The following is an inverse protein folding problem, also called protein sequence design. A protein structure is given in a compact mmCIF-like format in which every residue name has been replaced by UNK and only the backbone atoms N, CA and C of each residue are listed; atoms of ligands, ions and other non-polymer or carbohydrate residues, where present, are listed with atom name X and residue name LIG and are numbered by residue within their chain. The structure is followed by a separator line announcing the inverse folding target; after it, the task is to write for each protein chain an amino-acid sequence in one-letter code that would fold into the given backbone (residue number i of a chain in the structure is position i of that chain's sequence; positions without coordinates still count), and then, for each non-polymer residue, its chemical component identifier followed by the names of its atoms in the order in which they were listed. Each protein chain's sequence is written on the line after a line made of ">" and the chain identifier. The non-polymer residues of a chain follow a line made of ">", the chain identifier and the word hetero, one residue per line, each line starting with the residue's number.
data_IF_499200684149
#
_entry.id   IF_499200684149
#
_cell.length_a   1.000
_cell.length_b   1.000
_cell.length_c   1.000
_cell.angle_alpha   90.00
_cell.angle_beta   90.00
_cell.angle_gamma   90.00
#
_symmetry.space_group_name_H-M   'P 1'
#
loop_
_entity.id
_entity.type
_entity.pdbx_description
1 polymer ?
#
# COMPACT_ATOMS: atom_id res chain seq x y z
N UNK A 1 68.36 6.97 -43.89
CA UNK A 1 68.81 6.18 -43.13
C UNK A 1 67.22 6.72 -41.87
N UNK A 2 66.44 6.52 -42.14
CA UNK A 2 64.62 6.88 -42.07
C UNK A 2 64.38 5.99 -40.98
N UNK A 3 64.05 6.87 -39.63
CA UNK A 3 63.48 5.54 -38.31
C UNK A 3 62.33 5.85 -38.20
N UNK A 4 61.01 5.42 -38.66
CA UNK A 4 59.33 5.56 -38.30
C UNK A 4 59.27 4.94 -37.19
N UNK A 5 58.53 5.64 -36.03
CA UNK A 5 58.26 5.08 -34.79
C UNK A 5 57.22 5.25 -35.17
N UNK A 6 56.20 3.82 -34.82
CA UNK A 6 55.01 3.82 -35.27
C UNK A 6 54.21 3.84 -33.85
N UNK A 7 53.56 4.73 -33.89
CA UNK A 7 52.89 4.89 -32.43
C UNK A 7 51.59 4.06 -32.29
N UNK A 8 51.14 2.84 -31.21
CA UNK A 8 50.49 2.32 -31.61
C UNK A 8 49.81 2.81 -30.56
N UNK A 9 48.37 3.17 -30.29
CA UNK A 9 46.90 4.04 -29.86
C UNK A 9 46.50 2.34 -29.12
N UNK A 10 46.43 2.24 -28.16
CA UNK A 10 45.57 1.21 -27.64
C UNK A 10 44.44 1.60 -27.45
N UNK A 11 43.53 1.39 -27.43
CA UNK A 11 41.87 1.19 -27.40
C UNK A 11 41.73 0.38 -26.22
N UNK A 12 41.31 1.06 -24.92
CA UNK A 12 40.96 0.36 -23.91
C UNK A 12 39.42 0.51 -23.88
N UNK A 13 38.99 -0.93 -24.42
CA UNK A 13 37.83 -1.04 -23.88
C UNK A 13 37.23 -1.28 -22.57
N UNK A 14 36.99 -0.39 -22.02
CA UNK A 14 36.00 -0.23 -20.61
C UNK A 14 34.99 -0.98 -21.04
N UNK A 15 35.08 -2.07 -20.56
CA UNK A 15 33.46 -2.85 -20.30
C UNK A 15 32.72 -2.52 -18.93
N UNK A 16 32.02 -1.31 -18.88
CA UNK A 16 31.25 -1.17 -18.21
C UNK A 16 30.41 -2.29 -17.67
N UNK A 17 30.52 -2.68 -16.54
CA UNK A 17 29.58 -4.27 -16.07
C UNK A 17 28.34 -2.75 -15.67
N UNK A 18 27.07 -2.61 -16.44
CA UNK A 18 26.07 -2.52 -16.04
C UNK A 18 25.77 -3.42 -14.56
N UNK A 19 26.06 -3.15 -13.16
CA UNK A 19 25.43 -3.40 -12.27
C UNK A 19 23.90 -3.08 -12.11
N UNK A 20 23.16 -4.44 -12.35
CA UNK A 20 21.73 -4.08 -12.26
C UNK A 20 21.22 -3.66 -10.98
N UNK A 21 20.84 -2.43 -10.78
CA UNK A 21 20.14 -2.32 -9.21
C UNK A 21 19.84 -3.33 -9.09
N UNK A 22 19.51 -3.83 -8.03
CA UNK A 22 19.13 -4.79 -7.42
C UNK A 22 18.24 -3.81 -6.66
N UNK A 23 16.81 -3.17 -6.40
CA UNK A 23 15.94 -2.97 -6.09
C UNK A 23 15.84 -3.43 -4.78
N UNK A 24 16.94 -2.96 -3.52
CA UNK A 24 16.42 -3.15 -2.24
C UNK A 24 14.80 -3.62 -1.90
N UNK A 25 14.46 -4.16 -1.78
CA UNK A 25 13.32 -4.66 -0.95
C UNK A 25 13.25 -3.71 0.30
N UNK A 26 12.42 -2.57 0.55
CA UNK A 26 12.66 -2.15 1.42
C UNK A 26 13.16 -2.76 2.86
N UNK A 27 14.10 -3.03 3.39
CA UNK A 27 14.31 -4.36 4.58
C UNK A 27 13.73 -3.26 5.90
N UNK A 28 12.84 -3.93 6.20
CA UNK A 28 12.42 -3.30 8.10
C UNK A 28 13.65 -3.43 8.59
N UNK A 29 13.86 -2.40 9.55
CA UNK A 29 14.38 -1.96 10.65
C UNK A 29 14.42 -3.13 11.38
N UNK A 30 16.14 -3.55 11.48
CA UNK A 30 15.82 -4.55 12.85
C UNK A 30 15.50 -4.99 13.53
N UNK A 31 14.94 -4.02 14.29
CA UNK A 31 14.20 -4.27 15.62
C UNK A 31 12.64 -4.34 15.15
N UNK A 32 12.30 -3.75 14.02
CA UNK A 32 10.62 -4.20 13.50
C UNK A 32 10.01 -5.70 13.42
N UNK A 33 11.09 -6.09 13.21
CA UNK A 33 10.84 -7.88 12.80
C UNK A 33 10.53 -8.13 14.16
N UNK A 34 11.32 -8.54 15.66
CA UNK A 34 10.62 -9.07 16.80
C UNK A 34 10.14 -7.81 17.53
N UNK A 35 9.42 -6.81 17.27
CA UNK A 35 8.75 -5.93 17.97
C UNK A 35 6.72 -6.55 18.27
N UNK A 36 6.69 -6.27 19.53
CA UNK A 36 4.95 -6.68 19.92
C UNK A 36 4.26 -5.91 18.75
N UNK A 37 3.83 -6.42 18.55
CA UNK A 37 2.58 -5.52 17.66
C UNK A 37 1.82 -4.76 18.39
N UNK A 38 1.05 -3.36 18.35
CA UNK A 38 0.36 -2.55 19.05
C UNK A 38 -1.09 -2.69 18.79
N UNK A 39 -1.84 -2.07 19.51
CA UNK A 39 -3.10 -2.89 19.21
C UNK A 39 -3.93 -1.21 18.44
N UNK A 40 -2.75 -0.34 17.75
CA UNK A 40 -3.20 0.74 17.39
C UNK A 40 -3.62 1.76 18.07
N UNK A 41 -4.24 3.06 17.79
CA UNK A 41 -4.60 3.78 18.48
C UNK A 41 -5.80 4.21 18.17
N UNK A 42 -6.99 3.56 17.43
CA UNK A 42 -8.31 3.87 17.30
C UNK A 42 -9.02 2.88 18.01
N UNK A 43 -10.50 3.55 18.55
CA UNK A 43 -11.08 3.24 19.25
C UNK A 43 -11.88 1.36 19.94
N UNK A 44 -10.89 0.71 18.63
CA UNK A 44 -11.10 -0.89 18.81
C UNK A 44 -9.49 -1.85 19.02
N UNK A 45 -9.41 -1.90 19.64
CA UNK A 45 -7.79 -2.88 19.64
C UNK A 45 -8.14 -3.89 18.67
N UNK A 46 -6.63 -3.85 17.83
CA UNK A 46 -6.71 -4.49 16.71
C UNK A 46 -5.92 -5.97 16.90
N UNK A 47 -6.43 -6.93 16.45
CA UNK A 47 -5.51 -8.20 15.85
C UNK A 47 -5.52 -8.28 14.48
N UNK A 48 -4.30 -9.79 14.50
CA UNK A 48 -4.14 -10.13 13.32
C UNK A 48 -4.32 -11.49 13.58
N UNK A 49 -5.01 -12.46 12.39
CA UNK A 49 -4.59 -13.79 12.67
C UNK A 49 -4.92 -14.34 11.01
N UNK A 50 -4.56 -15.64 10.71
CA UNK A 50 -4.75 -16.46 10.00
C UNK A 50 -6.03 -17.14 10.14
N UNK A 51 -6.28 -17.14 8.96
CA UNK A 51 -7.51 -18.31 8.62
C UNK A 51 -7.74 -19.44 7.77
N UNK A 52 -8.12 -20.33 7.64
CA UNK A 52 -7.76 -21.90 7.51
C UNK A 52 -8.34 -21.33 5.89
N UNK A 53 -9.74 -20.72 6.36
CA UNK A 53 -10.52 -20.68 5.15
C UNK A 53 -9.92 -19.73 4.05
N UNK A 54 -9.26 -18.73 4.42
CA UNK A 54 -8.84 -17.50 3.77
C UNK A 54 -7.00 -18.08 3.46
N UNK A 55 -6.31 -18.49 3.21
CA UNK A 55 -5.16 -19.59 3.56
C UNK A 55 -4.06 -18.75 2.78
N UNK A 56 -4.00 -17.86 2.02
CA UNK A 56 -3.46 -16.49 0.61
C UNK A 56 -3.09 -15.43 1.63
N UNK A 57 -3.98 -15.22 2.90
CA UNK A 57 -4.15 -13.50 3.11
C UNK A 57 -4.02 -13.81 4.63
N UNK A 58 -3.66 -12.92 5.24
CA UNK A 58 -3.81 -12.35 7.11
C UNK A 58 -5.55 -11.43 6.97
N UNK A 59 -5.33 -11.45 7.81
CA UNK A 59 -6.54 -11.09 8.86
C UNK A 59 -6.36 -9.94 9.51
N UNK A 60 -6.81 -8.76 9.16
CA UNK A 60 -6.28 -7.45 10.82
C UNK A 60 -7.99 -6.98 11.16
N UNK A 61 -8.29 -7.36 12.29
CA UNK A 61 -9.59 -6.70 12.42
C UNK A 61 -9.71 -6.35 14.12
N UNK A 62 -10.93 -5.29 14.28
CA UNK A 62 -10.92 -5.10 16.10
C UNK A 62 -11.00 -6.65 16.79
N UNK A 63 -10.24 -6.83 17.67
CA UNK A 63 -10.31 -8.28 18.58
C UNK A 63 -11.67 -8.47 18.92
N UNK A 64 -12.50 -7.28 19.35
CA UNK A 64 -13.83 -7.85 19.49
C UNK A 64 -14.88 -6.76 18.63
N UNK A 65 -15.29 -7.27 17.16
CA UNK A 65 -16.00 -6.70 16.31
C UNK A 65 -17.29 -6.37 16.85
N UNK A 66 -17.86 -7.92 17.94
CA UNK A 66 -19.31 -7.17 18.32
C UNK A 66 -19.10 -6.03 19.83
N UNK A 67 -18.08 -5.74 19.70
CA UNK A 67 -18.10 -3.79 20.44
C UNK A 67 -18.20 -2.54 19.54
N UNK A 68 -18.10 -3.23 18.56
CA UNK A 68 -18.09 -1.67 17.33
C UNK A 68 -19.57 -1.13 17.71
N UNK A 69 -20.83 -1.97 18.20
CA UNK A 69 -22.26 -2.06 18.03
C UNK A 69 -23.05 -1.49 16.60
N UNK A 70 -23.63 -0.77 16.53
CA UNK A 70 -23.74 -0.55 15.82
C UNK A 70 -22.85 -0.55 14.00
N UNK A 71 -21.96 -0.15 14.07
CA UNK A 71 -20.93 0.29 13.06
C UNK A 71 -20.45 -0.81 12.02
N UNK A 72 -20.71 -0.91 11.53
CA UNK A 72 -19.84 -1.71 10.43
C UNK A 72 -18.72 -1.49 10.34
N UNK A 73 -18.03 -2.61 9.69
CA UNK A 73 -16.31 -3.09 9.10
C UNK A 73 -16.33 -2.08 7.85
N UNK A 74 -15.69 -1.45 7.38
CA UNK A 74 -15.45 -1.46 5.86
C UNK A 74 -13.98 -2.70 5.71
N UNK A 75 -14.41 -2.83 4.44
CA UNK A 75 -12.54 -3.82 4.04
C UNK A 75 -11.40 -3.27 3.12
N UNK A 76 -10.27 -3.11 3.52
CA UNK A 76 -9.58 -2.96 2.77
C UNK A 76 -8.10 -3.90 1.94
N UNK A 77 -8.38 -4.56 1.24
CA UNK A 77 -7.31 -5.52 0.84
C UNK A 77 -6.12 -4.72 0.59
N UNK A 78 -5.55 -5.60 0.87
CA UNK A 78 -3.84 -4.69 0.93
C UNK A 78 -3.00 -5.80 -0.02
N UNK A 79 -2.07 -5.25 -0.32
CA UNK A 79 -1.04 -5.42 -1.42
C UNK A 79 0.53 -5.39 -0.47
N UNK A 80 1.30 -5.91 -0.24
CA UNK A 80 2.43 -5.80 0.63
C UNK A 80 3.81 -5.89 -0.77
N UNK A 81 4.43 -4.42 0.16
CA UNK A 81 5.87 -4.31 -0.52
C UNK A 81 7.15 -5.50 -1.08
N UNK A 82 7.49 -5.24 -2.69
CA UNK A 82 8.10 -6.39 -2.90
C UNK A 82 7.39 -7.52 -3.28
N UNK A 83 6.09 -7.54 -3.32
CA UNK A 83 4.91 -8.12 -3.80
C UNK A 83 5.18 -9.88 -2.79
N UNK A 84 5.72 -9.56 -1.74
CA UNK A 84 6.16 -10.52 -0.66
C UNK A 84 5.27 -11.05 -0.01
N UNK A 85 5.58 -12.72 0.25
CA UNK A 85 4.36 -13.20 0.73
C UNK A 85 4.47 -13.15 2.48
N UNK A 86 4.91 -12.10 2.48
CA UNK A 86 5.14 -12.05 4.36
C UNK A 86 3.92 -10.56 4.35
N UNK A 87 2.75 -10.62 4.65
CA UNK A 87 1.49 -9.73 5.23
C UNK A 87 1.71 -9.76 6.54
N UNK A 88 2.89 -9.70 7.53
CA UNK A 88 3.53 -8.72 8.55
C UNK A 88 3.96 -8.15 8.61
N UNK A 89 4.55 -7.85 7.39
CA UNK A 89 6.11 -6.65 7.22
C UNK A 89 5.68 -5.27 7.64
N UNK A 90 4.65 -5.12 7.30
CA UNK A 90 4.17 -3.90 7.69
C UNK A 90 2.81 -3.94 8.17
N UNK A 91 2.58 -4.47 9.10
CA UNK A 91 1.72 -4.97 10.53
C UNK A 91 1.23 -3.73 11.29
N UNK A 92 2.18 -2.87 11.92
CA UNK A 92 1.80 -1.89 12.53
C UNK A 92 1.23 -0.68 11.46
N UNK A 93 0.91 -0.66 10.49
CA UNK A 93 -0.15 -0.11 9.37
C UNK A 93 -1.22 -0.54 9.32
N UNK A 94 -1.07 -1.62 9.43
CA UNK A 94 -2.72 -2.34 9.14
C UNK A 94 -3.07 -2.60 10.19
N UNK A 95 -2.58 -2.59 11.76
CA UNK A 95 -3.11 -2.52 12.83
C UNK A 95 -3.84 -1.43 13.07
N UNK A 96 -3.02 -0.75 13.19
CA UNK A 96 -3.69 0.95 12.69
C UNK A 96 -4.98 0.55 12.18
N UNK A 97 -5.34 1.02 10.99
CA UNK A 97 -6.03 1.09 10.12
C UNK A 97 -7.50 -0.26 10.59
N UNK A 98 -7.09 -1.14 11.10
CA UNK A 98 -8.19 -2.22 11.93
C UNK A 98 -8.62 -1.74 13.18
N UNK A 99 -7.64 -0.98 14.07
CA UNK A 99 -7.98 0.06 15.11
C UNK A 99 -9.42 0.65 14.79
N UNK A 100 -9.14 1.37 14.01
CA UNK A 100 -10.32 2.38 13.39
C UNK A 100 -11.46 2.09 12.86
N UNK A 101 -11.66 0.50 12.85
CA UNK A 101 -12.63 -0.81 12.62
C UNK A 101 -13.16 -0.86 11.23
N UNK A 102 -12.35 -1.22 10.58
CA UNK A 102 -11.74 -1.64 8.73
C UNK A 102 -11.46 -3.25 9.57
N UNK A 103 -11.80 -3.74 8.43
CA UNK A 103 -11.47 -5.04 8.19
C UNK A 103 -10.54 -5.41 7.03
N UNK A 104 -8.94 -5.05 7.70
CA UNK A 104 -7.84 -5.30 6.70
C UNK A 104 -7.61 -6.09 6.48
N UNK A 105 -7.37 -7.19 5.05
CA UNK A 105 -6.67 -8.02 4.24
C UNK A 105 -5.83 -8.25 3.57
N UNK A 106 -4.55 -8.72 4.32
CA UNK A 106 -3.29 -8.32 3.33
C UNK A 106 -2.82 -9.88 2.62
N UNK A 107 -1.84 -9.70 1.96
CA UNK A 107 -2.22 -10.92 0.67
C UNK A 107 -0.50 -11.69 1.14
N UNK A 108 -0.85 -12.85 1.95
CA UNK A 108 0.14 -14.04 1.95
C UNK A 108 0.12 -13.98 3.53
N UNK A 109 1.26 -14.32 4.06
CA UNK A 109 1.39 -15.01 5.69
C UNK A 109 1.88 -14.35 6.41
N UNK A 110 1.70 -14.62 7.89
CA UNK A 110 2.50 -14.56 9.01
C UNK A 110 3.98 -14.93 8.85
N UNK A 111 5.13 -13.86 8.48
CA UNK A 111 6.31 -14.56 8.51
C UNK A 111 7.43 -13.78 9.11
N UNK A 112 6.33 -12.63 9.42
CA UNK A 112 7.38 -11.92 10.51
C UNK A 112 6.90 -11.20 11.80
N UNK A 113 7.12 -10.94 12.86
CA UNK A 113 6.65 -10.85 13.84
C UNK A 113 6.40 -11.59 15.04
N UNK A 114 5.59 -11.43 15.90
CA UNK A 114 4.49 -12.14 17.07
C UNK A 114 3.68 -13.19 15.77
N UNK A 115 4.03 -14.59 16.21
CA UNK A 115 2.94 -15.57 15.54
C UNK A 115 3.73 -16.15 14.14
N UNK A 116 4.74 -15.27 13.93
CA UNK A 116 5.68 -15.95 12.53
C UNK A 116 6.47 -17.38 13.16
N UNK A 117 6.35 -18.23 11.63
CA UNK A 117 7.48 -19.51 12.52
C UNK A 117 8.89 -19.53 12.24
N UNK A 118 9.92 -20.25 12.63
CA UNK A 118 11.17 -20.09 12.42
C UNK A 118 11.65 -19.22 10.63
N UNK A 119 12.36 -18.39 9.98
CA UNK A 119 12.75 -18.99 9.07
C UNK A 119 13.55 -19.75 8.42
N UNK A 120 12.61 -20.30 7.56
CA UNK A 120 13.30 -21.45 6.28
C UNK A 120 14.56 -20.91 5.60
N UNK A 121 14.78 -19.79 5.54
CA UNK A 121 15.66 -19.64 4.67
C UNK A 121 15.38 -19.48 3.18
N UNK A 122 14.21 -20.47 2.81
CA UNK A 122 13.52 -20.53 1.44
C UNK A 122 13.84 -19.09 0.87
N UNK A 123 14.55 -19.13 0.01
CA UNK A 123 14.33 -18.01 -1.36
C UNK A 123 12.82 -18.57 -2.39
N UNK A 124 12.17 -17.77 -2.07
CA UNK A 124 10.67 -18.10 -2.59
C UNK A 124 11.07 -17.42 -4.32
N UNK A 125 10.09 -17.93 -5.45
CA UNK A 125 10.55 -17.20 -6.38
C UNK A 125 9.49 -16.11 -6.40
N UNK A 126 9.91 -14.65 -7.49
CA UNK A 126 9.37 -13.18 -7.35
C UNK A 126 8.38 -13.31 -8.45
N UNK A 127 7.36 -12.62 -8.48
CA UNK A 127 6.16 -12.41 -7.15
C UNK A 127 5.95 -13.38 -6.67
N UNK A 128 5.66 -13.02 -5.27
CA UNK A 128 5.16 -14.11 -4.28
C UNK A 128 3.33 -13.99 -4.27
N UNK A 129 3.02 -12.48 -4.04
CA UNK A 129 1.55 -12.36 -4.50
C UNK A 129 1.21 -11.90 -5.61
N UNK A 130 -0.29 -12.21 -5.92
CA UNK A 130 -0.77 -11.54 -7.22
C UNK A 130 -1.66 -10.67 -7.20
N UNK A 131 -2.35 -9.80 -8.25
CA UNK A 131 -3.34 -8.87 -8.05
C UNK A 131 -4.70 -9.43 -7.91
N UNK A 132 -4.93 -11.14 -7.91
CA UNK A 132 -6.57 -11.73 -7.48
C UNK A 132 -6.39 -12.28 -6.20
N UNK A 133 -4.89 -11.91 -5.21
CA UNK A 133 -5.21 -12.19 -3.92
C UNK A 133 -5.97 -11.20 -3.20
N UNK A 134 -5.56 -9.96 -4.09
CA UNK A 134 -6.67 -8.81 -3.70
C UNK A 134 -8.26 -9.08 -3.74
N UNK A 135 -8.46 -9.46 -4.88
CA UNK A 135 -10.16 -9.84 -5.55
C UNK A 135 -10.46 -10.96 -4.52
N UNK A 136 -9.58 -11.80 -4.30
CA UNK A 136 -9.78 -13.07 -3.18
C UNK A 136 -10.33 -12.44 -1.76
N UNK A 137 -9.56 -11.46 -1.25
CA UNK A 137 -9.78 -11.16 -0.17
C UNK A 137 -11.05 -9.88 -0.10
N UNK A 138 -11.25 -9.47 -1.02
CA UNK A 138 -12.80 -8.32 -1.11
C UNK A 138 -13.76 -9.68 -0.82
N UNK A 139 -14.20 -10.74 -2.34
CA UNK A 139 -14.69 -12.09 -2.66
C UNK A 139 -15.07 -12.48 -0.92
N UNK A 140 -13.80 -12.56 -0.15
CA UNK A 140 -14.26 -13.42 0.95
C UNK A 140 -14.62 -12.88 2.09
N UNK A 141 -14.63 -11.43 2.15
CA UNK A 141 -15.11 -10.28 2.96
C UNK A 141 -16.88 -10.66 3.16
N UNK A 142 -16.90 -9.86 2.01
CA UNK A 142 -18.11 -9.95 1.33
C UNK A 142 -19.26 -11.49 1.57
N UNK A 143 -18.35 -12.29 1.32
CA UNK A 143 -19.10 -13.46 1.42
C UNK A 143 -19.54 -13.86 3.05
N UNK A 144 -18.31 -13.70 4.02
CA UNK A 144 -18.54 -13.69 5.14
C UNK A 144 -19.64 -12.74 5.76
N UNK A 145 -20.13 -11.83 5.65
CA UNK A 145 -21.09 -10.80 5.75
C UNK A 145 -22.35 -11.41 5.44
N UNK A 146 -22.79 -12.49 4.69
CA UNK A 146 -23.51 -13.29 4.50
C UNK A 146 -24.02 -14.48 4.72
N UNK A 147 -22.73 -15.36 5.50
CA UNK A 147 -22.36 -16.57 5.84
C UNK A 147 -22.86 -16.47 7.39
N UNK A 148 -24.08 -17.46 7.48
CA UNK A 148 -25.06 -17.48 8.88
C UNK A 148 -24.10 -18.10 9.55
N UNK A 149 -23.18 -17.81 10.97
CA UNK A 149 -22.49 -17.78 12.17
C UNK A 149 -21.06 -17.47 11.54
N UNK A 150 -20.83 -16.88 11.18
CA UNK A 150 -19.92 -15.88 10.31
C UNK A 150 -20.03 -14.90 11.79
N UNK A 151 -18.16 -14.83 12.40
CA UNK A 151 -18.30 -13.76 13.46
C UNK A 151 -18.66 -12.28 12.84
N UNK A 152 -18.43 -11.93 11.03
CA UNK A 152 -18.83 -11.21 9.99
C UNK A 152 -20.09 -11.17 9.68
N UNK A 153 -21.17 -12.02 9.75
CA UNK A 153 -22.35 -11.79 9.54
C UNK A 153 -23.54 -10.74 9.71
N UNK A 154 -23.58 -9.87 8.74
CA UNK A 154 -24.09 -8.22 8.88
C UNK A 154 -23.33 -7.59 9.21
N UNK A 155 -22.13 -7.99 9.11
CA UNK A 155 -21.35 -6.34 10.23
C UNK A 155 -20.13 -5.88 9.36
N UNK A 156 -20.46 -6.33 8.00
CA UNK A 156 -19.41 -5.55 7.30
C UNK A 156 -20.75 -4.95 6.22
N UNK A 157 -19.87 -3.45 6.01
CA UNK A 157 -20.49 -2.67 4.67
C UNK A 157 -20.16 -3.05 3.50
N UNK A 158 -20.96 -3.68 2.71
CA UNK A 158 -20.20 -3.64 1.32
C UNK A 158 -20.26 -2.46 0.71
N UNK A 159 -20.32 -1.28 0.88
CA UNK A 159 -20.29 -0.08 -0.02
C UNK A 159 -18.99 1.00 0.60
N UNK A 160 -18.46 -0.33 1.55
CA UNK A 160 -17.59 0.29 1.92
C UNK A 160 -15.79 -0.46 1.48
N UNK A 161 -15.87 -0.67 0.48
CA UNK A 161 -14.60 -1.43 0.13
C UNK A 161 -13.19 -0.58 -0.47
N UNK A 162 -11.86 -0.42 0.40
CA UNK A 162 -11.00 0.18 -0.25
C UNK A 162 -9.64 -0.77 -0.72
N UNK A 163 -9.14 -0.64 -2.02
CA UNK A 163 -8.01 -1.38 -2.17
C UNK A 163 -6.36 -0.21 -1.89
N UNK A 164 -5.71 -0.84 -1.10
CA UNK A 164 -4.49 -0.23 -0.90
C UNK A 164 -2.86 -1.50 -1.20
N UNK A 165 -1.89 -0.39 -1.01
CA UNK A 165 -0.58 -1.45 -1.04
C UNK A 165 0.52 -0.89 -1.27
N UNK A 166 1.77 -1.16 -0.99
CA UNK A 166 2.70 -0.34 -0.34
C UNK A 166 3.61 -1.16 -1.76
N UNK A 167 4.39 0.01 -2.82
CA UNK A 167 5.32 -0.38 -3.33
C UNK A 167 4.72 -1.26 -3.92
N UNK A 168 5.09 -3.02 -4.92
CA UNK A 168 4.93 -3.19 -5.51
C UNK A 168 3.62 -3.76 -5.11
N UNK A 169 3.06 -3.43 -4.08
CA UNK A 169 1.80 -3.90 -3.85
C UNK A 169 0.41 -2.86 -4.31
N UNK A 170 0.92 -1.58 -3.92
CA UNK A 170 0.32 -0.56 -4.62
C UNK A 170 0.36 -0.70 -6.29
N UNK A 171 1.15 -1.58 -6.81
CA UNK A 171 1.07 -1.75 -8.35
C UNK A 171 -0.28 -2.50 -8.39
N UNK A 172 -0.12 -3.64 -7.66
CA UNK A 172 -1.12 -4.85 -7.94
C UNK A 172 -2.65 -4.33 -7.05
N UNK A 173 -2.43 -3.00 -5.89
CA UNK A 173 -3.80 -2.14 -6.00
C UNK A 173 -4.63 -1.52 -7.65
N UNK A 174 -3.16 -0.94 -8.30
CA UNK A 174 -3.44 -0.39 -9.02
C UNK A 174 -4.28 -0.78 -10.49
N UNK A 175 -4.04 -2.51 -10.59
CA UNK A 175 -4.26 -3.47 -11.74
C UNK A 175 -5.93 -3.83 -11.23
N UNK A 176 -6.37 -3.82 -10.26
CA UNK A 176 -7.60 -4.17 -9.62
C UNK A 176 -8.70 -3.14 -9.41
N UNK A 177 -7.63 -1.63 -9.78
CA UNK A 177 -8.57 -0.52 -8.79
C UNK A 177 -9.96 -0.69 -9.74
N UNK A 178 -10.08 -1.20 -11.36
CA UNK A 178 -11.33 -0.80 -12.35
C UNK A 178 -12.04 -2.11 -11.56
N UNK A 179 -12.57 -3.03 -10.56
CA UNK A 179 -13.25 -3.90 -9.82
C UNK A 179 -14.21 -2.59 -9.39
N UNK A 180 -16.00 -2.42 -9.86
CA UNK A 180 -17.00 -1.77 -9.33
C UNK A 180 -17.43 -1.61 -7.93
N UNK A 181 -16.70 -2.73 -7.05
CA UNK A 181 -17.26 -2.86 -5.47
C UNK A 181 -16.23 -1.88 -4.94
N UNK A 182 -14.96 -1.50 -5.44
CA UNK A 182 -13.76 -0.06 -5.05
C UNK A 182 -14.18 0.93 -4.80
N UNK A 183 -14.50 1.54 -3.63
CA UNK A 183 -14.98 2.79 -3.42
C UNK A 183 -13.87 3.77 -3.42
N UNK A 184 -12.45 3.52 -3.20
CA UNK A 184 -11.08 4.09 -3.35
C UNK A 184 -10.08 3.52 -3.21
N UNK A 185 -9.14 3.87 -3.85
CA UNK A 185 -7.73 3.31 -4.00
C UNK A 185 -6.70 3.98 -3.10
N UNK A 186 -5.81 3.63 -2.13
CA UNK A 186 -4.82 4.12 -1.70
C UNK A 186 -3.37 3.98 -2.43
N UNK A 187 -2.29 4.33 -3.05
CA UNK A 187 -0.92 4.08 -3.58
C UNK A 187 0.11 4.65 -2.88
N UNK A 188 0.55 3.81 -2.39
CA UNK A 188 1.62 3.62 -0.95
C UNK A 188 2.64 3.59 -1.80
N UNK A 189 3.97 4.92 -1.45
CA UNK A 189 5.35 4.58 -2.18
C UNK A 189 5.25 3.89 -3.24
N UNK A 190 4.60 4.19 -4.25
CA UNK A 190 4.16 3.37 -5.72
C UNK A 190 4.20 4.21 -6.81
N UNK A 191 4.00 3.88 -7.93
CA UNK A 191 3.68 4.39 -9.11
C UNK A 191 3.69 3.81 -10.06
N UNK A 192 2.99 3.67 -11.43
CA UNK A 192 3.25 2.82 -12.43
C UNK A 192 4.03 3.18 -13.64
N UNK A 193 4.09 2.68 -14.43
CA UNK A 193 5.28 2.72 -15.28
C UNK A 193 5.17 3.41 -16.74
N UNK A 194 6.10 4.22 -17.54
CA UNK A 194 6.02 4.32 -18.55
C UNK A 194 5.86 3.38 -19.71
N UNK A 195 5.50 2.97 -20.71
CA UNK A 195 5.45 2.35 -21.55
C UNK A 195 5.28 0.58 -21.37
N UNK A 196 6.07 0.15 -21.68
CA UNK A 196 5.90 -1.40 -21.22
C UNK A 196 7.09 -2.12 -20.49
N UNK A 197 7.93 -1.14 -19.94
CA UNK A 197 8.68 -1.54 -18.96
C UNK A 197 7.99 -1.71 -17.76
N UNK A 198 8.81 -2.55 -17.20
CA UNK A 198 8.60 -2.89 -15.58
C UNK A 198 9.54 -3.06 -14.97
N UNK A 199 9.91 -2.65 -13.73
CA UNK A 199 11.04 -2.68 -12.89
C UNK A 199 10.69 -3.67 -12.23
N UNK A 200 9.42 -4.22 -12.14
CA UNK A 200 9.59 -5.88 -11.52
C UNK A 200 9.05 -7.32 -12.67
N UNK A 201 9.96 -7.93 -12.48
CA UNK A 201 10.03 -9.11 -13.02
C UNK A 201 8.24 -9.71 -12.96
N UNK A 202 7.21 -10.07 -14.09
CA UNK A 202 6.46 -10.88 -13.87
C UNK A 202 4.84 -9.74 -13.34
N UNK A 203 5.86 -8.21 -13.45
CA UNK A 203 4.52 -6.75 -13.19
C UNK A 203 4.43 -6.36 -14.21
N UNK A 204 3.37 -5.98 -15.00
CA UNK A 204 3.07 -4.84 -15.64
C UNK A 204 2.31 -3.99 -15.31
N UNK A 205 2.69 -2.80 -14.85
CA UNK A 205 1.48 -2.05 -14.46
C UNK A 205 1.56 -0.50 -15.63
N UNK A 206 1.52 -0.29 -16.96
CA UNK A 206 1.60 0.85 -17.36
C UNK A 206 1.02 1.94 -17.14
N UNK A 207 0.79 3.26 -17.91
CA UNK A 207 0.27 4.38 -17.25
C UNK A 207 -0.82 4.17 -17.90
N UNK A 208 -1.56 3.80 -18.95
CA UNK A 208 -2.63 3.24 -19.60
C UNK A 208 -3.39 2.70 -18.38
N UNK A 209 -2.98 1.82 -17.11
CA UNK A 209 -3.91 1.02 -15.94
C UNK A 209 -4.76 2.32 -15.30
N UNK A 210 -4.05 3.25 -15.28
CA UNK A 210 -4.45 4.90 -14.83
C UNK A 210 -6.19 5.27 -14.77
N UNK A 211 -6.13 4.79 -16.56
CA UNK A 211 -8.00 5.24 -16.88
C UNK A 211 -9.04 3.96 -16.44
N UNK A 212 -8.46 3.26 -15.37
CA UNK A 212 -9.45 2.19 -15.00
C UNK A 212 -9.87 2.50 -13.49
N UNK A 213 -9.04 3.36 -13.06
CA UNK A 213 -9.85 4.11 -11.67
C UNK A 213 -10.70 5.49 -11.88
N UNK A 214 -12.05 4.80 -11.34
CA UNK A 214 -13.20 5.12 -11.08
C UNK A 214 -13.46 5.68 -9.95
N UNK A 215 -13.15 5.54 -9.10
CA UNK A 215 -12.98 6.51 -7.56
C UNK A 215 -12.04 7.51 -7.06
N UNK A 216 -12.18 8.02 -5.88
CA UNK A 216 -11.18 9.07 -5.31
C UNK A 216 -9.70 8.51 -5.41
N UNK A 217 -8.60 8.58 -5.43
CA UNK A 217 -6.92 8.19 -5.22
C UNK A 217 -6.30 9.11 -4.42
N UNK A 218 -5.91 8.22 -3.15
CA UNK A 218 -5.18 8.43 -2.44
C UNK A 218 -3.66 8.17 -2.79
N UNK A 219 -2.27 9.33 -2.84
CA UNK A 219 -1.54 9.12 -3.27
C UNK A 219 -0.60 9.19 -1.62
N UNK A 220 0.33 8.09 -0.98
CA UNK A 220 1.20 8.66 -0.15
C UNK A 220 2.43 8.12 -0.30
N UNK A 221 3.47 9.43 -0.64
CA UNK A 221 4.99 9.15 -1.24
C UNK A 221 5.66 9.20 0.02
N UNK A 222 6.98 9.25 -0.66
CA UNK A 222 8.03 9.40 0.44
C UNK A 222 9.63 10.67 0.19
N UNK A 223 8.42 11.11 -0.50
CA UNK A 223 9.32 12.59 -0.99
C UNK A 223 10.53 11.99 -2.38
N UNK A 224 11.47 13.06 -2.76
CA UNK A 224 12.56 13.01 -3.69
C UNK A 224 13.14 11.93 -3.45
N UNK A 225 13.50 11.26 -2.23
CA UNK A 225 14.10 10.03 -2.34
C UNK A 225 13.50 8.99 -2.43
N UNK A 226 12.10 8.93 -2.50
CA UNK A 226 11.68 7.86 -2.80
C UNK A 226 12.10 7.29 -4.67
N UNK A 227 12.08 5.83 -4.54
CA UNK A 227 12.44 5.67 -5.80
C UNK A 227 10.68 5.36 -6.60
N UNK A 228 10.02 5.60 -6.15
CA UNK A 228 8.31 5.73 -6.81
C UNK A 228 8.47 6.89 -7.26
N UNK A 229 8.71 8.15 -6.31
CA UNK A 229 8.67 9.05 -6.48
C UNK A 229 8.22 9.75 -7.59
N UNK A 230 9.12 9.74 -8.93
CA UNK A 230 8.67 10.23 -9.99
C UNK A 230 7.71 9.73 -10.84
N UNK A 231 7.60 8.37 -10.91
CA UNK A 231 6.65 7.63 -11.05
C UNK A 231 4.96 8.02 -10.49
N UNK A 232 4.97 8.45 -9.41
CA UNK A 232 3.33 8.82 -8.15
C UNK A 232 3.38 10.42 -9.18
N UNK A 233 4.66 10.96 -9.20
CA UNK A 233 4.31 12.43 -9.94
C UNK A 233 3.64 12.72 -11.29
N UNK A 234 4.34 11.63 -12.03
CA UNK A 234 3.87 11.56 -13.45
C UNK A 234 2.22 11.01 -13.59
N UNK A 235 1.68 10.42 -12.54
CA UNK A 235 0.37 9.34 -12.24
C UNK A 235 -0.62 10.36 -12.06
N UNK A 236 -0.24 11.12 -10.82
CA UNK A 236 -1.03 12.10 -10.36
C UNK A 236 -1.20 13.43 -11.30
N UNK A 237 0.15 13.79 -12.48
CA UNK A 237 -0.21 14.35 -13.92
C UNK A 237 -1.04 13.76 -14.67
N UNK A 238 -1.18 12.54 -14.94
CA UNK A 238 -2.37 11.92 -15.76
C UNK A 238 -3.41 11.66 -15.65
N UNK A 239 -3.46 11.36 -14.36
CA UNK A 239 -5.22 11.75 -13.38
C UNK A 239 -6.02 12.65 -13.85
N UNK A 240 -7.30 13.12 -14.51
CA UNK A 240 -7.90 13.71 -14.80
C UNK A 240 -9.43 13.74 -14.56
N UNK A 241 -10.01 12.04 -14.23
CA UNK A 241 -10.95 11.64 -14.27
C UNK A 241 -11.58 11.28 -13.08
N UNK A 242 -10.89 11.37 -12.00
CA UNK A 242 -11.47 11.28 -10.71
C UNK A 242 -10.59 11.73 -9.87
N UNK A 243 -10.99 12.27 -8.50
CA UNK A 243 -10.58 12.80 -7.42
C UNK A 243 -9.11 12.26 -7.28
N UNK A 244 -8.28 13.05 -7.42
CA UNK A 244 -6.95 12.58 -6.51
C UNK A 244 -6.21 13.68 -6.14
N UNK A 245 -5.49 12.81 -4.68
CA UNK A 245 -4.65 13.66 -3.90
C UNK A 245 -3.25 13.17 -3.93
N UNK A 246 -2.12 14.13 -3.06
CA UNK A 246 -0.82 13.47 -3.47
C UNK A 246 -0.37 13.73 -2.12
N UNK A 247 -0.58 13.12 -1.29
CA UNK A 247 0.35 13.17 -0.04
C UNK A 247 1.87 12.76 0.18
N UNK A 248 2.86 13.99 0.69
CA UNK A 248 4.09 13.65 -0.05
C UNK A 248 4.90 13.86 1.27
N UNK A 249 5.26 13.07 2.32
CA UNK A 249 6.16 13.21 3.56
C UNK A 249 7.30 12.81 2.96
N UNK A 250 8.65 13.32 3.20
CA UNK A 250 9.99 13.54 2.52
C UNK A 250 10.70 12.22 3.68
N UNK A 251 10.49 11.02 3.68
CA UNK A 251 10.72 10.07 4.04
C UNK A 251 11.66 8.85 3.55
N UNK A 252 11.51 8.83 2.14
CA UNK A 252 12.17 8.05 1.33
C UNK A 252 11.49 6.79 1.16
N UNK A 253 11.48 5.65 0.55
CA UNK A 253 10.77 4.69 0.06
C UNK A 253 9.91 3.65 0.83
N UNK A 254 10.64 3.72 2.28
CA UNK A 254 10.33 3.03 3.45
C UNK A 254 8.85 3.50 4.04
N UNK A 255 8.66 4.67 4.19
CA UNK A 255 7.38 5.12 4.30
C UNK A 255 7.45 5.37 6.02
N UNK A 256 6.70 4.78 6.78
CA UNK A 256 6.47 4.99 7.85
C UNK A 256 5.66 3.80 8.90
N UNK A 257 5.94 2.66 7.65
CA UNK A 257 4.59 1.50 8.19
C UNK A 257 5.47 0.71 9.41
N UNK A 258 7.10 0.94 10.00
CA UNK A 258 7.81 -0.15 10.82
C UNK A 258 7.57 0.81 11.77
N UNK A 259 7.48 2.41 12.21
CA UNK A 259 7.25 3.17 13.45
C UNK A 259 5.62 2.25 13.84
N UNK A 260 5.58 2.95 15.52
CA UNK A 260 4.64 2.61 16.28
C UNK A 260 3.17 2.87 15.66
N UNK A 261 2.19 2.09 15.79
CA UNK A 261 1.22 2.46 14.90
C UNK A 261 1.06 2.70 13.27
N UNK A 262 2.31 2.69 12.87
CA UNK A 262 2.39 2.82 11.31
C UNK A 262 2.68 4.22 11.04
N UNK A 263 3.19 5.21 11.98
CA UNK A 263 3.28 6.27 11.92
C UNK A 263 2.75 7.65 11.24
N UNK A 264 3.24 8.22 10.87
CA UNK A 264 2.21 9.57 9.97
C UNK A 264 1.28 8.60 8.72
N UNK A 265 1.79 7.74 7.89
CA UNK A 265 1.47 7.28 6.85
C UNK A 265 0.09 6.68 7.21
N UNK A 266 0.00 6.01 8.64
CA UNK A 266 -1.47 5.72 8.69
C UNK A 266 -2.24 5.97 9.16
N UNK A 267 -1.89 7.59 9.89
CA UNK A 267 -2.76 8.36 10.47
C UNK A 267 -3.38 8.86 9.12
N UNK A 268 -2.22 9.59 8.16
CA UNK A 268 -3.30 10.22 6.43
C UNK A 268 -4.43 8.37 5.92
N UNK A 269 -3.77 7.95 6.08
CA UNK A 269 -4.72 6.69 5.38
C UNK A 269 -5.98 6.16 5.86
N UNK A 270 -5.68 6.65 7.46
CA UNK A 270 -7.51 5.89 8.52
C UNK A 270 -7.91 7.60 8.11
N UNK A 271 -7.41 8.96 7.72
CA UNK A 271 -8.41 9.62 7.90
C UNK A 271 -9.06 9.58 6.12
N UNK A 272 -7.92 9.38 5.39
CA UNK A 272 -8.56 9.07 3.95
C UNK A 272 -9.62 7.97 4.01
N UNK A 273 -9.41 7.04 4.63
CA UNK A 273 -10.33 5.74 4.67
C UNK A 273 -11.82 6.11 5.65
N UNK A 274 -11.88 7.43 6.43
CA UNK A 274 -13.06 7.78 7.34
C UNK A 274 -13.48 8.74 6.07
N UNK A 275 -12.81 9.27 5.80
CA UNK A 275 -13.54 10.45 4.81
C UNK A 275 -14.25 9.95 3.46
N UNK A 276 -13.33 9.04 2.77
CA UNK A 276 -14.24 8.24 1.55
C UNK A 276 -15.00 7.47 1.84
N UNK A 277 -15.05 6.71 2.38
CA UNK A 277 -16.01 5.44 3.17
C UNK A 277 -17.12 5.53 3.93
N UNK A 278 -16.65 6.96 4.84
CA UNK A 278 -17.94 7.03 5.72
C UNK A 278 -18.56 8.12 5.78
N UNK A 279 -17.58 8.88 4.84
CA UNK A 279 -18.47 10.56 4.92
C UNK A 279 -17.68 11.83 6.38
N UNK A 280 -17.11 10.93 6.88
CA UNK A 280 -16.18 11.72 8.29
C UNK A 280 -16.20 13.38 7.77
N UNK A 281 -16.21 13.82 8.02
CA UNK A 281 -16.11 15.41 8.11
C UNK A 281 -14.68 15.96 8.21
N UNK A 282 -13.82 15.19 9.94
CA UNK A 282 -12.70 15.24 10.19
C UNK A 282 -11.92 14.29 9.63
N UNK A 283 -11.67 13.32 8.98
CA UNK A 283 -11.15 12.88 7.70
C UNK A 283 -10.76 13.82 6.81
N UNK A 284 -12.40 14.66 6.11
CA UNK A 284 -12.04 15.80 5.09
C UNK A 284 -11.23 16.50 4.99
N UNK A 285 -11.44 17.42 5.92
CA UNK A 285 -10.79 18.05 7.17
C UNK A 285 -9.48 18.00 7.06
N UNK A 286 -8.81 16.74 6.57
CA UNK A 286 -7.39 16.72 6.59
C UNK A 286 -6.93 17.01 5.16
N UNK A 287 -7.75 16.60 4.21
CA UNK A 287 -7.67 17.43 3.13
C UNK A 287 -8.01 18.30 2.14
N UNK A 288 -9.06 19.11 2.25
CA UNK A 288 -9.83 19.91 1.68
C UNK A 288 -10.29 21.05 2.76
N UNK A 289 -10.08 22.24 2.07
CA UNK A 289 -9.73 23.86 2.26
C UNK A 289 -8.94 24.14 2.59
N UNK A 290 -8.87 25.74 2.81
CA UNK A 290 -7.79 26.91 2.57
C UNK A 290 -6.60 26.04 3.75
N UNK A 291 -7.13 25.69 5.26
CA UNK A 291 -6.71 25.68 6.02
C UNK A 291 -6.51 23.98 6.56
N UNK A 292 -6.30 22.68 4.99
CA UNK A 292 -6.33 21.38 5.46
C UNK A 292 -5.50 21.12 6.22
N UNK A 293 -5.44 19.99 7.26
CA UNK A 293 -4.61 19.68 8.33
C UNK A 293 -3.54 19.14 7.56
N UNK A 294 -3.22 18.62 6.35
CA UNK A 294 -2.17 18.29 5.33
C UNK A 294 -1.53 19.81 4.75
N UNK A 295 -2.49 20.68 4.52
CA UNK A 295 -1.59 21.95 4.02
C UNK A 295 -1.35 22.58 5.20
N UNK A 296 -1.13 22.93 6.37
CA UNK A 296 -1.00 23.52 7.54
C UNK A 296 0.07 22.78 7.97
N UNK A 297 0.41 21.69 7.53
CA UNK A 297 1.41 20.87 8.74
C UNK A 297 2.75 20.79 7.99
N UNK A 298 3.82 21.05 8.24
CA UNK A 298 5.49 21.45 7.71
C UNK A 298 5.66 20.16 7.46
N UNK A 299 5.48 19.20 7.75
CA UNK A 299 6.30 18.16 7.45
C UNK A 299 5.32 17.46 6.45
N UNK A 300 4.47 17.91 5.38
CA UNK A 300 3.96 17.12 4.29
C UNK A 300 3.71 18.35 3.38
N UNK A 301 3.42 18.12 2.31
CA UNK A 301 2.77 18.61 0.72
C UNK A 301 2.10 17.84 0.58
N UNK A 302 1.31 18.35 0.33
CA UNK A 302 -0.47 18.09 0.04
C UNK A 302 -0.95 18.80 -1.43
N UNK A 303 -0.72 18.00 -2.81
CA UNK A 303 -1.55 18.00 -3.75
C UNK A 303 -2.90 17.72 -4.20
N UNK A 304 -3.53 18.53 -4.92
CA UNK A 304 -4.79 17.91 -4.90
C UNK A 304 -5.64 18.33 -6.60
N UNK A 305 -6.37 17.49 -7.37
CA UNK A 305 -7.20 17.81 -8.34
C UNK A 305 -8.61 17.50 -8.36
N UNK A 306 -9.61 17.38 -9.02
CA UNK A 306 -11.01 17.19 -9.42
C UNK A 306 -11.79 16.73 -8.04
N UNK A 307 -11.18 17.61 -6.90
CA UNK A 307 -12.23 17.60 -5.83
C UNK A 307 -13.86 18.53 -6.59
N UNK A 308 -14.77 18.31 -5.95
CA UNK A 308 -15.85 18.95 -6.14
C UNK A 308 -15.40 20.58 -4.98
N UNK A 309 -15.69 21.76 -5.46
CA UNK A 309 -15.71 22.80 -4.95
C UNK A 309 -16.20 22.64 -3.64
N UNK A 310 -15.42 23.05 -2.25
CA UNK A 310 -15.84 23.40 -1.13
C UNK A 310 -17.72 23.73 -0.67
#
# INVERSE_FOLDING_TARGET
>A
MDIRTAVRVGVMVIAGTVSGAQQAAAMQPAGSATAPDTPGTGPYPAMKEEIPALARNVVYRPANVAAMGARKLGVVAWGNGGCSNDAASTRFHLLELASHGYLVIASGRILSGPGAPPASGERLPFPQTVPGDLIAAIDWALAENTRQGSPYFGRIDPKQVAVAGFSCGGLQAALVAGDPRIATVIMQNTGTYEGERSTMPGLKVPKSTLKKFHTPVLYIIGGPTDVAYTNAMEDFALIDHVPVAMANLPVGHGGTYHEPNGGAAAQVAVDWLNWQLRGDAQGRARFIGANCGLCTDPKWTLEKKNFPAP
#
